data_IF_028441544475
#
_entry.id   IF_028441544475
#
_cell.length_a   1.000
_cell.length_b   1.000
_cell.length_c   1.000
_cell.angle_alpha   90.00
_cell.angle_beta   90.00
_cell.angle_gamma   90.00
#
_symmetry.space_group_name_H-M   'P 1'
#
loop_
_entity.id
_entity.type
_entity.pdbx_description
1 polymer ?
#
# COMPACT_ATOMS: atom_id res chain seq x y z
N UNK A 1 -32.32 -34.67 9.01
CA UNK A 1 -32.78 -34.81 10.43
C UNK A 1 -33.23 -33.19 10.49
N UNK A 2 -34.48 -32.81 10.78
CA UNK A 2 -34.69 -31.66 10.99
C UNK A 2 -34.72 -31.81 12.66
N UNK A 3 -33.89 -30.39 13.09
CA UNK A 3 -33.73 -30.00 14.49
C UNK A 3 -34.98 -29.11 14.98
N UNK A 4 -35.28 -28.80 15.78
CA UNK A 4 -35.96 -27.82 16.28
C UNK A 4 -35.29 -26.63 16.57
N UNK A 5 -36.22 -25.77 15.83
CA UNK A 5 -35.62 -24.13 16.10
C UNK A 5 -35.60 -23.97 17.57
N UNK A 6 -34.57 -23.36 18.19
CA UNK A 6 -34.28 -23.47 20.16
C UNK A 6 -33.74 -24.17 20.74
N UNK A 7 -33.11 -25.00 20.12
CA UNK A 7 -32.36 -26.04 21.10
C UNK A 7 -31.09 -25.35 21.46
N UNK A 8 -30.88 -24.63 23.04
CA UNK A 8 -29.55 -24.13 23.80
C UNK A 8 -28.40 -24.96 23.17
N UNK A 9 -27.31 -24.30 22.80
CA UNK A 9 -26.49 -24.77 23.07
C UNK A 9 -26.05 -25.43 24.03
N UNK A 10 -26.43 -25.72 25.16
CA UNK A 10 -25.83 -26.35 26.16
C UNK A 10 -26.53 -27.42 26.11
N UNK A 11 -27.86 -27.54 25.59
CA UNK A 11 -28.52 -29.15 25.41
C UNK A 11 -28.02 -30.23 24.65
N UNK A 12 -27.62 -29.32 23.20
CA UNK A 12 -26.75 -30.04 22.50
C UNK A 12 -25.86 -30.87 23.25
N UNK A 13 -24.46 -29.95 24.24
CA UNK A 13 -23.68 -30.20 24.38
C UNK A 13 -23.86 -31.47 25.43
N UNK A 14 -24.42 -31.75 26.04
CA UNK A 14 -25.27 -32.09 27.33
C UNK A 14 -25.63 -33.68 26.22
N UNK A 15 -26.37 -33.51 25.34
CA UNK A 15 -26.90 -34.85 24.99
C UNK A 15 -25.97 -35.37 23.64
N UNK A 16 -24.48 -34.45 23.28
CA UNK A 16 -23.40 -35.07 22.90
C UNK A 16 -22.57 -35.30 23.67
N UNK A 17 -21.77 -35.11 24.58
CA UNK A 17 -21.51 -35.62 26.15
C UNK A 17 -22.34 -37.03 26.72
N UNK A 18 -23.70 -37.09 26.41
CA UNK A 18 -24.04 -38.21 27.01
C UNK A 18 -24.33 -39.40 25.91
N UNK A 19 -24.14 -39.12 24.39
CA UNK A 19 -23.85 -40.32 23.18
C UNK A 19 -22.57 -40.38 23.75
N UNK A 20 -21.63 -39.60 24.13
CA UNK A 20 -19.88 -40.12 23.89
C UNK A 20 -19.92 -41.43 24.86
N UNK A 21 -20.67 -41.33 26.43
CA UNK A 21 -20.65 -42.13 27.16
C UNK A 21 -21.07 -43.10 26.97
N UNK A 22 -22.04 -42.80 26.16
CA UNK A 22 -23.04 -44.33 25.84
C UNK A 22 -22.16 -45.40 24.87
N UNK A 23 -21.66 -44.63 23.57
CA UNK A 23 -20.59 -44.77 22.53
C UNK A 23 -19.65 -45.25 23.13
N UNK A 24 -18.32 -44.87 23.89
CA UNK A 24 -17.26 -45.94 25.09
C UNK A 24 -18.01 -46.95 26.05
N UNK A 25 -19.14 -46.37 26.60
CA UNK A 25 -19.64 -48.04 26.64
C UNK A 25 -20.40 -49.01 26.19
N UNK A 26 -20.39 -49.10 24.74
CA UNK A 26 -20.98 -49.75 23.64
C UNK A 26 -19.37 -50.44 23.52
N UNK A 27 -18.24 -49.56 23.52
CA UNK A 27 -17.13 -49.92 22.48
C UNK A 27 -16.51 -50.93 24.05
N UNK A 28 -16.96 -50.34 25.04
CA UNK A 28 -16.14 -51.62 26.10
C UNK A 28 -16.72 -52.50 26.00
N UNK A 29 -18.68 -52.80 25.99
CA UNK A 29 -19.38 -53.80 25.76
C UNK A 29 -18.86 -54.93 24.71
N UNK A 30 -18.75 -54.06 23.39
CA UNK A 30 -18.24 -55.25 22.55
C UNK A 30 -16.41 -55.14 22.39
N UNK A 31 -15.72 -54.79 23.24
CA UNK A 31 -14.51 -55.24 23.42
C UNK A 31 -14.66 -56.15 24.61
N UNK A 32 -15.13 -56.20 25.53
CA UNK A 32 -15.45 -57.58 26.61
C UNK A 32 -16.12 -58.96 26.43
N UNK A 33 -16.90 -58.44 25.11
CA UNK A 33 -17.78 -59.48 24.70
C UNK A 33 -16.95 -60.32 23.55
N UNK A 34 -15.71 -59.32 22.85
CA UNK A 34 -14.94 -59.86 21.90
C UNK A 34 -13.67 -60.83 22.78
N UNK A 35 -13.89 -60.29 23.74
CA UNK A 35 -12.45 -61.25 24.73
C UNK A 35 -12.76 -62.13 25.37
N UNK A 36 -14.32 -62.42 25.53
CA UNK A 36 -14.65 -63.53 27.08
C UNK A 36 -14.90 -64.49 25.46
N UNK A 37 -15.18 -64.43 24.84
CA UNK A 37 -15.79 -65.42 23.35
C UNK A 37 -14.36 -65.96 22.64
N UNK A 38 -13.44 -65.04 22.88
CA UNK A 38 -12.30 -65.79 22.38
C UNK A 38 -11.63 -67.29 22.71
N UNK A 39 -12.07 -67.38 23.71
CA UNK A 39 -11.26 -68.42 24.53
C UNK A 39 -12.12 -69.61 24.39
N UNK A 40 -13.51 -70.19 24.16
CA UNK A 40 -14.46 -71.31 23.91
C UNK A 40 -14.22 -71.52 22.60
N UNK A 41 -13.81 -72.69 22.02
CA UNK A 41 -14.77 -73.28 20.80
C UNK A 41 -16.23 -73.89 21.14
N UNK A 42 -17.09 -72.77 21.23
CA UNK A 42 -18.58 -72.93 21.14
C UNK A 42 -19.10 -74.04 19.54
N UNK A 43 -18.97 -74.99 19.41
CA UNK A 43 -20.39 -75.25 18.56
C UNK A 43 -21.48 -74.26 18.44
N UNK A 44 -21.62 -73.61 17.86
CA UNK A 44 -22.77 -72.43 17.54
C UNK A 44 -23.49 -72.95 16.12
N UNK A 45 -24.45 -73.81 16.47
CA UNK A 45 -25.09 -74.02 15.57
C UNK A 45 -25.71 -72.65 14.39
N UNK A 46 -25.35 -73.02 13.46
CA UNK A 46 -26.12 -71.83 12.15
C UNK A 46 -27.51 -71.29 11.88
N UNK A 47 -27.80 -70.52 12.40
CA UNK A 47 -29.14 -69.83 12.23
C UNK A 47 -29.17 -68.01 12.45
N UNK A 48 -28.37 -67.59 12.12
CA UNK A 48 -27.94 -66.03 12.35
C UNK A 48 -27.18 -65.10 11.07
N UNK A 49 -27.91 -64.78 10.00
CA UNK A 49 -26.95 -64.62 9.55
C UNK A 49 -26.00 -63.46 9.99
N UNK A 50 -24.48 -63.29 9.70
CA UNK A 50 -23.67 -62.69 10.35
C UNK A 50 -23.98 -60.72 9.30
N UNK A 51 -24.62 -60.57 8.50
CA UNK A 51 -24.60 -59.56 7.58
C UNK A 51 -25.55 -58.35 8.77
N UNK A 52 -26.57 -58.73 9.42
CA UNK A 52 -27.29 -57.50 10.80
C UNK A 52 -26.41 -56.88 11.39
N UNK A 53 -25.43 -57.85 12.26
CA UNK A 53 -24.65 -56.99 12.74
C UNK A 53 -23.65 -55.84 12.25
N UNK A 54 -23.33 -56.17 10.85
CA UNK A 54 -22.18 -55.29 9.98
C UNK A 54 -23.10 -54.06 9.73
N UNK A 55 -24.10 -54.18 9.49
CA UNK A 55 -25.29 -53.10 8.59
C UNK A 55 -25.36 -51.81 10.03
N UNK A 56 -26.21 -52.45 11.18
CA UNK A 56 -25.74 -51.95 12.39
C UNK A 56 -24.60 -50.52 12.57
N UNK A 57 -23.47 -51.94 12.81
CA UNK A 57 -22.14 -50.64 12.84
C UNK A 57 -21.90 -49.95 11.80
N UNK A 58 -22.19 -50.15 10.55
CA UNK A 58 -22.18 -48.74 9.16
C UNK A 58 -22.80 -47.80 9.92
N UNK A 59 -24.34 -47.96 9.95
CA UNK A 59 -25.44 -46.97 10.27
C UNK A 59 -24.82 -46.36 11.59
N UNK A 60 -24.58 -46.73 12.62
CA UNK A 60 -23.98 -45.76 13.82
C UNK A 60 -22.74 -45.07 13.26
N UNK A 61 -21.75 -45.84 12.81
CA UNK A 61 -20.50 -45.17 11.79
C UNK A 61 -20.98 -43.55 11.72
N UNK A 62 -21.83 -43.93 10.11
CA UNK A 62 -22.30 -43.06 9.46
C UNK A 62 -22.70 -41.64 10.23
N UNK A 63 -24.12 -42.46 11.23
CA UNK A 63 -24.25 -41.25 11.77
C UNK A 63 -22.94 -39.95 12.84
N UNK A 64 -22.31 -40.93 13.82
CA UNK A 64 -21.49 -40.74 14.42
C UNK A 64 -20.43 -39.27 13.21
N UNK A 65 -20.32 -39.45 12.26
CA UNK A 65 -19.16 -38.46 11.45
C UNK A 65 -20.22 -37.34 10.79
N UNK A 66 -21.59 -37.77 10.32
CA UNK A 66 -22.69 -36.72 10.31
C UNK A 66 -22.60 -35.56 11.65
N UNK A 67 -22.63 -36.15 13.04
CA UNK A 67 -22.94 -35.54 14.18
C UNK A 67 -21.50 -34.56 14.18
N UNK A 68 -20.53 -35.26 14.00
CA UNK A 68 -18.50 -34.72 13.99
C UNK A 68 -18.88 -33.38 12.73
N UNK A 69 -19.34 -33.55 11.54
CA UNK A 69 -19.21 -32.48 10.55
C UNK A 69 -20.19 -31.52 10.78
N UNK A 70 -21.25 -31.82 11.50
CA UNK A 70 -22.51 -30.47 11.96
C UNK A 70 -21.69 -30.15 13.39
N UNK A 71 -21.14 -30.31 14.48
CA UNK A 71 -20.26 -29.81 15.51
C UNK A 71 -19.60 -29.29 14.91
N UNK A 72 -18.40 -29.78 14.13
CA UNK A 72 -17.47 -28.14 12.98
C UNK A 72 -18.02 -27.36 12.80
N UNK A 73 -18.68 -27.39 11.93
CA UNK A 73 -19.86 -26.17 11.32
C UNK A 73 -20.44 -24.97 12.39
N UNK A 74 -20.64 -25.73 13.49
CA UNK A 74 -21.45 -25.15 14.61
C UNK A 74 -20.11 -24.54 15.68
N UNK A 75 -19.39 -24.77 15.62
CA UNK A 75 -18.07 -24.16 16.28
C UNK A 75 -17.42 -23.16 15.42
N UNK A 76 -17.39 -22.95 14.43
CA UNK A 76 -16.98 -22.21 13.17
C UNK A 76 -18.36 -20.80 13.07
N UNK A 77 -19.82 -21.21 13.29
CA UNK A 77 -20.64 -20.45 13.01
C UNK A 77 -20.39 -19.25 14.73
N UNK A 78 -20.32 -20.10 15.89
CA UNK A 78 -19.98 -19.71 17.10
C UNK A 78 -18.90 -18.41 16.95
N UNK A 79 -17.87 -19.49 16.51
CA UNK A 79 -16.99 -17.84 16.28
C UNK A 79 -16.84 -16.87 15.86
N UNK A 80 -17.65 -16.87 14.73
CA UNK A 80 -18.12 -16.38 13.79
C UNK A 80 -19.02 -14.75 14.79
N UNK A 81 -19.97 -15.61 15.56
CA UNK A 81 -21.17 -14.27 15.91
C UNK A 81 -20.50 -13.51 17.37
N UNK A 82 -19.13 -14.58 17.33
CA UNK A 82 -18.40 -13.87 18.63
C UNK A 82 -17.64 -12.92 18.41
N UNK A 83 -17.09 -13.12 17.18
CA UNK A 83 -16.24 -11.80 16.66
C UNK A 83 -17.06 -10.82 16.08
N UNK A 84 -18.23 -10.91 15.36
CA UNK A 84 -19.44 -9.89 14.99
C UNK A 84 -19.91 -9.14 16.58
N UNK A 85 -20.17 -9.68 17.79
CA UNK A 85 -19.87 -9.10 18.88
C UNK A 85 -19.30 -8.31 19.20
N UNK A 86 -18.04 -8.68 18.78
CA UNK A 86 -16.83 -8.28 19.35
C UNK A 86 -16.75 -7.05 18.28
N UNK A 87 -16.96 -6.80 17.23
CA UNK A 87 -17.04 -5.81 15.68
C UNK A 87 -17.95 -4.66 16.51
N UNK A 88 -18.98 -5.55 16.94
CA UNK A 88 -20.13 -4.17 17.02
C UNK A 88 -20.18 -3.73 18.53
N UNK A 89 -19.16 -3.90 19.23
CA UNK A 89 -18.98 -3.93 21.43
C UNK A 89 -17.87 -2.43 20.53
N UNK A 90 -17.00 -2.69 19.74
CA UNK A 90 -15.92 -1.46 19.30
C UNK A 90 -16.52 -0.96 18.59
N UNK A 91 -17.19 -0.79 17.58
CA UNK A 91 -17.88 -0.01 16.78
C UNK A 91 -19.04 0.85 17.85
N UNK A 92 -19.46 0.40 18.76
CA UNK A 92 -20.57 1.03 19.80
C UNK A 92 -19.37 2.16 20.34
N UNK A 93 -18.18 1.56 21.00
CA UNK A 93 -17.32 1.86 21.69
C UNK A 93 -16.40 3.30 20.99
N UNK A 94 -16.11 2.91 19.76
CA UNK A 94 -16.19 4.09 18.88
C UNK A 94 -16.93 5.13 18.64
N UNK A 95 -18.35 4.94 18.59
CA UNK A 95 -19.56 5.83 18.78
C UNK A 95 -19.39 6.44 19.60
N UNK A 96 -19.07 6.06 21.38
CA UNK A 96 -19.06 6.65 22.31
C UNK A 96 -18.37 7.80 22.76
N UNK A 97 -16.54 7.54 22.63
CA UNK A 97 -15.61 8.09 22.27
C UNK A 97 -15.66 9.50 21.60
N UNK A 98 -16.56 9.17 20.65
CA UNK A 98 -16.76 10.65 19.61
C UNK A 98 -17.98 11.80 19.75
N UNK A 99 -17.95 11.66 21.04
CA UNK A 99 -19.19 13.08 21.25
C UNK A 99 -18.07 14.34 21.77
N UNK A 100 -17.04 14.17 21.56
CA UNK A 100 -15.96 15.43 21.10
C UNK A 100 -15.66 15.40 19.48
N UNK A 101 -16.97 15.74 18.86
CA UNK A 101 -16.63 15.90 17.69
C UNK A 101 -15.16 17.07 17.28
N UNK A 102 -14.04 16.58 16.94
CA UNK A 102 -13.00 17.76 16.75
C UNK A 102 -13.49 18.71 16.24
N UNK A 103 -14.15 20.00 17.21
CA UNK A 103 -14.11 21.16 16.31
C UNK A 103 -14.29 21.31 15.32
N UNK A 104 -15.44 21.33 14.59
CA UNK A 104 -15.27 21.14 12.92
C UNK A 104 -14.71 22.15 12.33
N UNK A 105 -13.37 20.91 11.71
CA UNK A 105 -11.89 21.50 12.11
C UNK A 105 -11.63 22.64 10.89
N UNK A 106 -11.61 23.93 11.96
CA UNK A 106 -11.24 25.31 11.09
C UNK A 106 -10.97 25.32 9.64
N UNK A 107 -11.72 25.55 8.76
CA UNK A 107 -11.62 25.61 7.01
C UNK A 107 -10.01 26.00 7.25
N UNK A 108 -9.30 25.59 6.46
CA UNK A 108 -7.55 25.98 6.71
C UNK A 108 -8.18 27.05 6.12
N UNK A 109 -7.32 27.99 6.87
CA UNK A 109 -6.99 29.55 7.03
C UNK A 109 -7.05 29.35 4.91
N UNK A 110 -7.97 30.32 4.21
CA UNK A 110 -7.48 30.61 2.72
C UNK A 110 -6.72 31.75 2.80
N UNK A 111 -5.72 32.18 2.20
CA UNK A 111 -5.02 33.33 1.87
C UNK A 111 -5.35 33.84 0.57
N UNK A 112 -5.48 35.06 1.09
CA UNK A 112 -6.14 36.03 -0.37
C UNK A 112 -4.67 36.37 -0.97
N UNK A 113 -4.89 36.81 -2.44
CA UNK A 113 -3.67 37.20 -3.19
C UNK A 113 -3.59 38.36 -2.64
N UNK A 114 -4.43 39.43 -2.63
CA UNK A 114 -4.15 40.76 -2.33
C UNK A 114 -3.49 41.00 -1.07
N UNK A 115 -3.17 39.95 -0.13
CA UNK A 115 -2.07 39.89 1.19
C UNK A 115 -0.86 39.92 0.82
N UNK A 116 -1.07 38.63 -0.25
CA UNK A 116 0.83 38.35 -0.92
C UNK A 116 1.10 39.23 -1.98
N UNK A 117 1.09 39.94 -2.74
CA UNK A 117 1.41 41.09 -4.10
C UNK A 117 2.63 40.45 -4.60
N UNK A 118 3.89 40.13 -3.49
CA UNK A 118 5.18 39.50 -4.27
C UNK A 118 5.05 38.10 -4.26
N UNK A 119 3.95 37.22 -4.45
CA UNK A 119 3.97 36.02 -5.07
C UNK A 119 3.80 36.06 -6.28
N UNK A 120 4.43 35.61 -7.04
CA UNK A 120 4.37 35.31 -8.54
C UNK A 120 3.79 34.35 -9.13
N UNK A 121 3.73 33.45 -8.76
CA UNK A 121 2.93 32.29 -9.05
C UNK A 121 1.28 31.82 -8.20
N UNK A 122 0.55 32.54 -8.38
CA UNK A 122 -0.47 32.24 -7.60
C UNK A 122 -1.50 31.30 -8.48
N UNK A 123 -1.66 31.76 -9.65
CA UNK A 123 -2.08 30.20 -10.17
C UNK A 123 -1.39 29.49 -10.68
N UNK A 124 -1.69 28.37 -11.66
CA UNK A 124 -1.37 27.58 -12.57
C UNK A 124 -0.73 28.04 -14.05
N UNK A 125 -1.85 28.90 -14.30
CA UNK A 125 -1.81 30.00 -15.84
C UNK A 125 -0.56 31.01 -15.53
N UNK A 126 -0.30 31.31 -14.40
CA UNK A 126 0.51 32.37 -14.45
C UNK A 126 2.14 31.68 -14.09
N UNK A 127 2.13 30.49 -14.03
CA UNK A 127 3.54 29.87 -13.72
C UNK A 127 3.81 29.51 -15.12
N UNK A 128 2.86 28.64 -15.84
CA UNK A 128 3.25 28.05 -17.30
C UNK A 128 3.21 29.22 -18.51
N UNK A 129 2.87 30.73 -18.24
CA UNK A 129 2.67 31.75 -19.26
C UNK A 129 3.97 32.17 -19.08
N UNK A 130 5.20 32.28 -17.82
CA UNK A 130 6.00 32.87 -17.95
C UNK A 130 7.36 32.37 -18.71
N UNK A 131 7.53 31.34 -19.17
CA UNK A 131 8.55 30.62 -19.90
C UNK A 131 9.49 29.86 -18.76
N UNK A 132 10.05 28.94 -19.40
CA UNK A 132 10.70 28.15 -18.14
C UNK A 132 12.03 29.05 -18.19
N UNK A 133 12.08 30.69 -17.88
CA UNK A 133 13.00 31.23 -17.23
C UNK A 133 14.05 31.13 -16.35
N UNK A 134 15.13 31.34 -16.13
CA UNK A 134 16.30 30.21 -16.04
C UNK A 134 16.53 30.85 -14.83
N UNK A 135 16.28 31.40 -13.86
CA UNK A 135 16.65 31.98 -12.63
C UNK A 135 16.80 30.59 -11.72
N UNK A 136 16.15 29.77 -11.72
CA UNK A 136 16.11 28.11 -10.77
C UNK A 136 16.92 27.18 -11.42
N UNK A 137 17.36 27.05 -12.12
CA UNK A 137 18.28 25.96 -12.92
C UNK A 137 18.52 25.22 -11.94
N UNK A 138 18.72 25.56 -11.23
CA UNK A 138 19.62 24.42 -9.69
C UNK A 138 18.62 23.88 -8.68
N UNK A 139 17.39 23.97 -8.95
CA UNK A 139 15.97 23.77 -8.16
C UNK A 139 15.55 22.67 -9.17
N UNK A 140 14.61 21.65 -8.32
CA UNK A 140 14.28 20.41 -9.29
C UNK A 140 13.05 20.84 -9.60
N UNK A 141 12.78 20.53 -10.68
CA UNK A 141 11.61 20.92 -11.83
C UNK A 141 10.45 21.10 -11.00
N UNK A 142 9.84 20.25 -9.68
CA UNK A 142 8.38 20.52 -9.25
C UNK A 142 8.51 21.51 -7.89
N UNK A 143 9.42 22.14 -7.66
CA UNK A 143 10.07 22.75 -6.66
C UNK A 143 9.88 24.56 -7.01
N UNK A 144 10.47 24.73 -8.35
CA UNK A 144 10.45 26.07 -8.76
C UNK A 144 9.39 27.10 -8.74
N UNK A 145 8.18 26.55 -8.38
CA UNK A 145 7.18 27.32 -8.74
C UNK A 145 6.73 28.06 -7.58
N UNK A 146 7.19 27.24 -6.12
CA UNK A 146 7.21 27.41 -4.43
C UNK A 146 7.45 28.22 -4.56
N UNK A 147 7.10 29.38 -3.72
CA UNK A 147 7.62 31.09 -3.37
C UNK A 147 6.96 31.16 -1.85
N UNK A 148 8.03 31.88 -0.88
CA UNK A 148 7.53 32.08 0.06
C UNK A 148 6.91 33.19 0.19
N UNK A 149 6.03 33.84 1.32
CA UNK A 149 4.97 34.62 1.03
C UNK A 149 5.84 35.94 0.95
N UNK A 150 7.03 36.48 0.97
CA UNK A 150 7.98 37.35 0.29
C UNK A 150 8.41 37.58 -1.09
N UNK A 151 8.08 36.30 -1.83
CA UNK A 151 8.20 36.50 -3.08
C UNK A 151 9.54 35.31 -3.36
N UNK A 152 10.72 35.14 -2.18
CA UNK A 152 11.87 34.37 -2.62
C UNK A 152 11.37 33.14 -2.85
N UNK A 153 11.99 32.74 -3.97
CA UNK A 153 12.68 31.18 -4.09
C UNK A 153 12.81 30.28 -3.19
N UNK A 154 12.23 29.03 -2.60
CA UNK A 154 12.41 28.09 -1.69
C UNK A 154 14.04 27.53 -1.78
N UNK A 155 14.72 27.64 -0.72
CA UNK A 155 15.87 26.54 -0.91
C UNK A 155 16.06 24.65 -0.89
N UNK A 156 17.07 24.65 -1.61
CA UNK A 156 17.23 23.33 -2.17
C UNK A 156 16.59 22.46 -0.32
N UNK A 157 17.16 22.85 0.47
CA UNK A 157 16.97 22.38 1.94
C UNK A 157 15.66 21.89 2.32
N UNK A 158 14.78 23.26 2.46
CA UNK A 158 13.41 22.98 2.04
C UNK A 158 12.66 21.84 1.31
N UNK A 159 13.25 22.36 0.01
CA UNK A 159 13.08 21.23 -1.36
C UNK A 159 12.82 20.06 -0.38
N UNK A 160 14.16 19.39 0.25
CA UNK A 160 13.88 18.15 0.57
C UNK A 160 12.77 17.73 1.65
N UNK A 161 12.62 18.78 2.57
CA UNK A 161 12.09 18.41 3.71
C UNK A 161 10.51 18.23 3.04
N UNK A 162 10.19 19.50 1.99
CA UNK A 162 8.82 19.24 1.54
C UNK A 162 8.48 17.52 0.66
N UNK A 163 9.45 16.74 0.23
CA UNK A 163 9.65 15.37 -0.08
C UNK A 163 9.54 14.41 0.80
N UNK A 164 10.28 15.14 2.05
CA UNK A 164 9.84 13.89 3.31
C UNK A 164 8.39 13.93 3.99
N UNK A 165 7.85 15.07 3.94
CA UNK A 165 5.96 15.02 3.93
C UNK A 165 5.64 14.27 3.40
N UNK A 166 6.00 14.35 1.87
CA UNK A 166 5.01 13.83 0.67
C UNK A 166 5.41 12.43 0.63
N UNK A 167 6.80 11.95 1.02
CA UNK A 167 6.90 10.48 1.18
C UNK A 167 6.28 10.16 2.51
N UNK A 168 6.30 10.67 3.83
CA UNK A 168 5.42 10.57 4.93
C UNK A 168 4.04 9.90 4.51
N UNK A 169 3.71 11.21 4.15
CA UNK A 169 1.87 10.91 3.99
C UNK A 169 1.82 9.71 3.22
N UNK A 170 2.35 9.34 1.69
CA UNK A 170 2.27 8.28 0.57
C UNK A 170 2.71 7.15 0.94
N UNK A 171 3.30 6.73 1.81
CA UNK A 171 4.35 5.87 2.90
C UNK A 171 2.58 5.66 4.10
N UNK A 172 1.98 6.32 4.58
CA UNK A 172 0.88 5.82 5.51
C UNK A 172 -0.33 5.72 4.87
N UNK A 173 -0.57 6.35 3.43
CA UNK A 173 -1.67 5.86 2.77
C UNK A 173 -1.36 4.65 2.14
N UNK A 174 -0.22 4.05 1.77
CA UNK A 174 0.29 2.66 1.23
C UNK A 174 0.49 1.87 1.95
N UNK A 175 0.09 1.94 3.34
CA UNK A 175 0.38 1.22 4.44
C UNK A 175 -1.15 0.81 5.01
N UNK A 176 -2.12 1.85 5.01
CA UNK A 176 -3.34 1.60 5.22
C UNK A 176 -3.99 0.81 4.29
N UNK A 177 -3.92 1.29 2.95
CA UNK A 177 -4.16 0.47 1.82
C UNK A 177 -3.48 0.31 0.72
N UNK A 178 -2.72 -0.42 0.27
CA UNK A 178 -2.10 -0.83 -0.87
C UNK A 178 -2.53 -0.43 -2.47
N UNK A 179 -4.00 0.03 -2.13
CA UNK A 179 -4.55 -0.28 -3.68
C UNK A 179 -5.08 0.96 -3.76
N UNK A 180 -5.25 1.87 -2.35
CA UNK A 180 -5.67 3.47 -2.48
C UNK A 180 -4.56 4.30 -3.59
N UNK A 181 -3.18 3.66 -3.25
CA UNK A 181 -2.53 4.51 -4.37
C UNK A 181 -2.48 4.06 -6.03
N UNK A 182 -2.91 5.23 -6.38
CA UNK A 182 -3.33 4.67 -8.49
C UNK A 182 -2.07 4.63 -9.19
N UNK A 183 -1.90 4.23 -10.19
CA UNK A 183 -1.11 3.28 -10.89
C UNK A 183 -0.22 5.03 -11.65
N UNK A 184 -0.72 6.15 -11.65
CA UNK A 184 -0.28 7.08 -12.48
C UNK A 184 -0.95 8.16 -11.19
N UNK A 185 -0.76 9.44 -11.28
CA UNK A 185 -1.20 10.69 -9.90
C UNK A 185 -2.48 11.09 -10.70
N UNK A 186 -2.53 11.11 -11.72
CA UNK A 186 -3.81 11.85 -12.70
C UNK A 186 -4.89 10.45 -12.30
N UNK A 187 -5.02 9.65 -12.27
CA UNK A 187 -5.70 8.81 -11.04
C UNK A 187 -6.21 8.99 -10.50
N UNK A 188 -5.91 9.78 -9.40
CA UNK A 188 -5.73 9.85 -7.70
C UNK A 188 -7.11 10.26 -7.70
N UNK A 189 -8.40 9.27 -6.54
CA UNK A 189 -9.60 10.05 -6.54
C UNK A 189 -9.08 11.46 -5.75
N UNK A 190 -10.48 12.15 -5.69
CA UNK A 190 -10.32 13.23 -5.06
C UNK A 190 -9.96 13.20 -3.43
N UNK A 191 -10.24 12.39 -2.89
CA UNK A 191 -10.08 12.37 -1.11
C UNK A 191 -8.65 12.10 -0.78
N UNK A 192 -8.13 11.40 -1.77
CA UNK A 192 -6.62 10.99 -2.06
C UNK A 192 -6.18 12.31 -2.20
N UNK A 193 -6.05 12.92 -3.09
CA UNK A 193 -5.59 14.25 -3.38
C UNK A 193 -5.69 15.33 -2.07
N UNK A 194 -6.90 15.65 -1.44
CA UNK A 194 -7.81 16.35 -0.56
C UNK A 194 -6.67 16.11 0.82
N UNK A 195 -6.26 14.78 0.90
CA UNK A 195 -5.78 14.42 2.88
C UNK A 195 -4.52 14.57 2.48
N UNK A 196 -3.38 14.62 0.88
CA UNK A 196 -2.65 14.66 1.13
C UNK A 196 -2.19 16.04 0.42
N UNK A 197 -2.90 16.80 -0.05
CA UNK A 197 -2.68 18.12 0.05
C UNK A 197 -3.09 18.94 1.32
N UNK A 198 -3.48 18.47 2.26
CA UNK A 198 -4.33 18.99 3.46
C UNK A 198 -2.77 19.11 4.90
N UNK A 199 -2.23 17.61 4.64
CA UNK A 199 -1.53 17.36 4.98
C UNK A 199 -0.06 18.11 4.81
N UNK A 200 0.37 18.34 3.35
CA UNK A 200 1.39 19.55 3.14
C UNK A 200 1.06 20.92 3.53
N UNK A 201 0.05 21.22 3.70
CA UNK A 201 -0.24 22.47 3.88
C UNK A 201 -0.15 23.04 5.54
N UNK A 202 -0.29 21.86 6.15
CA UNK A 202 -0.36 22.09 7.52
C UNK A 202 0.91 21.64 8.23
N UNK A 203 1.95 20.98 7.21
CA UNK A 203 3.50 21.01 8.04
C UNK A 203 4.31 22.66 6.87
N UNK A 204 3.91 22.76 6.34
CA UNK A 204 4.22 23.57 5.18
C UNK A 204 3.25 24.61 4.06
N UNK A 205 3.33 25.45 5.15
CA UNK A 205 2.00 26.82 5.11
C UNK A 205 2.39 27.69 3.43
N UNK A 206 3.33 27.05 2.93
CA UNK A 206 3.58 27.58 1.46
C UNK A 206 3.11 27.01 0.17
N UNK A 207 2.21 25.78 0.71
CA UNK A 207 1.12 25.25 -0.11
C UNK A 207 -0.05 25.86 -0.23
N UNK A 208 -0.24 26.81 0.78
CA UNK A 208 -1.63 27.47 1.28
C UNK A 208 -1.25 28.70 0.26
N UNK A 209 -0.17 29.30 -0.25
CA UNK A 209 -0.35 29.93 -0.96
C UNK A 209 -0.76 30.10 -2.62
N UNK A 210 -1.84 29.81 -2.61
CA UNK A 210 -2.25 29.41 -4.03
C UNK A 210 -3.40 29.49 -4.43
N UNK A 211 -4.01 29.42 -5.52
CA UNK A 211 -5.49 29.32 -5.31
C UNK A 211 -5.87 27.38 -6.03
N UNK A 212 -6.67 27.21 -5.36
CA UNK A 212 -7.37 25.75 -5.49
C UNK A 212 -6.12 24.47 -5.21
N UNK A 213 -4.96 25.01 -3.96
CA UNK A 213 -3.88 23.91 -4.22
C UNK A 213 -2.80 24.02 -5.29
N UNK A 214 -2.95 24.44 -5.84
CA UNK A 214 -2.51 24.05 -7.54
C UNK A 214 -0.50 24.06 -7.32
N UNK A 215 -0.12 24.54 -6.67
CA UNK A 215 1.15 24.37 -6.09
C UNK A 215 1.11 23.15 -5.61
N UNK A 216 0.51 22.38 -4.25
CA UNK A 216 0.97 21.03 -3.72
C UNK A 216 0.18 19.55 -5.15
N UNK A 217 -0.53 20.53 -6.02
CA UNK A 217 -0.96 18.99 -6.52
C UNK A 217 0.07 19.36 -8.16
N UNK A 218 0.60 20.11 -8.17
CA UNK A 218 1.76 19.93 -9.38
C UNK A 218 3.35 19.64 -8.49
N UNK A 219 3.58 19.74 -7.39
CA UNK A 219 4.41 19.19 -6.68
C UNK A 219 4.07 17.99 -6.61
N UNK A 220 3.54 17.21 -6.34
CA UNK A 220 3.29 15.51 -6.21
C UNK A 220 2.85 14.98 -7.42
N UNK A 221 2.30 15.60 -8.32
CA UNK A 221 2.78 14.99 -9.87
C UNK A 221 4.13 14.75 -10.04
N UNK A 222 5.12 15.53 -9.80
CA UNK A 222 6.14 15.17 -9.93
C UNK A 222 7.18 14.62 -9.67
N UNK A 223 6.48 14.71 -8.06
CA UNK A 223 7.52 14.21 -6.96
C UNK A 223 6.60 12.54 -6.52
N UNK A 224 5.43 12.32 -7.00
CA UNK A 224 4.56 10.62 -7.03
C UNK A 224 5.52 9.72 -8.56
N UNK A 225 5.72 10.54 -9.49
CA UNK A 225 6.49 9.75 -10.83
C UNK A 225 8.04 9.19 -9.91
N UNK A 226 8.70 9.71 -9.34
CA UNK A 226 9.95 9.64 -8.82
C UNK A 226 9.68 8.47 -7.70
N UNK A 227 8.95 8.65 -6.68
CA UNK A 227 8.48 7.75 -5.49
C UNK A 227 8.23 6.48 -5.87
N UNK A 228 6.92 6.60 -6.58
CA UNK A 228 6.46 5.32 -7.65
C UNK A 228 7.89 4.40 -8.60
N UNK A 229 8.31 5.16 -8.94
CA UNK A 229 9.78 4.03 -9.53
C UNK A 229 10.58 3.58 -8.54
N UNK A 230 10.99 4.46 -7.65
CA UNK A 230 11.71 3.93 -6.44
C UNK A 230 11.07 2.64 -5.78
N UNK A 231 10.07 2.31 -5.31
CA UNK A 231 9.23 1.83 -4.82
C UNK A 231 8.75 0.22 -6.27
N UNK A 232 8.72 0.42 -7.30
CA UNK A 232 9.00 -0.86 -8.38
C UNK A 232 10.75 -1.17 -7.91
N UNK A 233 11.29 -0.74 -8.30
CA UNK A 233 12.75 -0.79 -8.39
C UNK A 233 13.25 -2.53 -7.12
N UNK A 234 12.74 -2.03 -6.31
CA UNK A 234 12.49 -2.45 -4.46
C UNK A 234 12.16 -3.81 -4.61
N UNK A 235 11.08 -4.28 -5.30
CA UNK A 235 10.31 -5.53 -5.40
C UNK A 235 11.30 -6.12 -6.72
N UNK A 236 11.91 -5.78 -7.74
CA UNK A 236 12.77 -6.61 -8.45
C UNK A 236 13.92 -6.95 -8.17
N UNK A 237 14.82 -6.12 -7.14
CA UNK A 237 15.99 -6.49 -6.23
C UNK A 237 15.67 -7.46 -5.39
N UNK A 238 14.49 -8.01 -4.86
CA UNK A 238 14.45 -8.99 -3.85
C UNK A 238 14.25 -10.26 -4.38
N UNK A 239 14.46 -10.47 -5.68
CA UNK A 239 13.54 -11.73 -6.10
C UNK A 239 15.13 -12.66 -6.68
N UNK A 240 16.16 -12.06 -6.83
CA UNK A 240 17.63 -12.67 -7.57
C UNK A 240 18.43 -13.27 -6.28
N UNK A 241 18.27 -13.05 -5.29
CA UNK A 241 19.10 -13.59 -4.39
C UNK A 241 18.76 -15.42 -3.66
N UNK A 242 18.66 -16.09 -4.86
CA UNK A 242 17.79 -17.36 -4.90
C UNK A 242 18.55 -18.37 -5.40
N UNK A 243 19.98 -17.79 -6.65
CA UNK A 243 20.31 -18.95 -7.18
C UNK A 243 21.92 -19.00 -6.54
N UNK A 244 22.33 -19.60 -5.79
CA UNK A 244 24.10 -20.06 -5.43
C UNK A 244 24.48 -20.44 -6.97
N UNK A 245 24.99 -19.90 -7.74
CA UNK A 245 25.92 -20.55 -9.02
C UNK A 245 27.24 -19.72 -8.58
N UNK A 246 27.72 -21.29 -7.82
CA UNK A 246 29.35 -20.98 -7.74
C UNK A 246 30.18 -20.81 -8.46
N UNK A 247 30.16 -19.46 -9.30
CA UNK A 247 31.56 -19.60 -10.13
C UNK A 247 32.00 -18.00 -9.92
N UNK A 248 33.41 -18.57 -8.98
CA UNK A 248 34.70 -17.43 -9.09
C UNK A 248 34.89 -16.77 -10.25
N UNK A 249 34.60 -15.82 -10.57
CA UNK A 249 35.31 -14.64 -11.41
C UNK A 249 35.10 -13.22 -10.61
N UNK A 250 35.93 -13.39 -9.58
CA UNK A 250 36.81 -12.24 -8.79
C UNK A 250 37.46 -11.15 -10.20
N UNK A 251 36.63 -10.31 -10.58
CA UNK A 251 37.24 -8.74 -11.22
C UNK A 251 37.58 -7.74 -10.01
N UNK A 252 39.23 -7.96 -9.81
CA UNK A 252 39.98 -7.03 -8.73
C UNK A 252 39.59 -5.58 -9.35
N UNK A 253 39.17 -5.26 -8.74
CA UNK A 253 38.84 -3.24 -9.01
C UNK A 253 40.05 -2.96 -8.42
N UNK A 254 41.22 -2.69 -9.40
CA UNK A 254 42.15 -2.14 -8.47
C UNK A 254 41.68 -0.80 -7.57
N UNK A 255 41.58 -0.03 -6.59
CA UNK A 255 41.30 0.78 -6.09
C UNK A 255 43.14 1.20 -5.60
N UNK A 256 43.77 2.45 -6.29
CA UNK A 256 44.55 2.96 -5.83
C UNK A 256 45.11 3.91 -4.41
N UNK A 257 45.35 3.07 -3.72
CA UNK A 257 45.78 3.93 -2.39
C UNK A 257 46.38 5.03 -2.37
N UNK A 258 45.70 6.59 -2.00
CA UNK A 258 46.15 7.28 -1.51
C UNK A 258 46.54 7.54 -0.46
N UNK A 259 47.82 7.34 -0.21
CA UNK A 259 48.38 7.65 1.49
C UNK A 259 48.62 9.64 1.60
N UNK A 260 48.86 9.61 2.82
CA UNK A 260 48.69 11.01 3.44
C UNK A 260 49.77 11.95 3.40
N UNK A 261 49.58 13.41 4.10
CA UNK A 261 50.42 14.38 4.42
C UNK A 261 51.91 14.56 3.21
N UNK A 262 51.77 15.83 2.84
CA UNK A 262 52.77 17.06 3.36
C UNK A 262 52.31 18.36 3.09
N UNK A 263 52.63 18.84 4.07
CA UNK A 263 52.41 19.93 4.55
C UNK A 263 52.56 21.57 3.19
N UNK A 264 51.45 23.01 3.57
CA UNK A 264 51.34 24.08 3.46
C UNK A 264 52.52 24.24 2.09
N UNK A 265 52.44 24.74 1.08
CA UNK A 265 52.65 26.58 -0.10
C UNK A 265 52.12 26.76 -0.28
N UNK A 266 51.53 28.77 -0.10
CA UNK A 266 51.52 29.69 -0.83
C UNK A 266 51.17 29.49 -2.64
N UNK A 267 50.30 30.34 -3.14
CA UNK A 267 50.26 30.88 -3.90
C UNK A 267 51.12 30.84 -5.17
N UNK A 268 50.52 30.03 -6.18
CA UNK A 268 50.72 30.96 -7.81
C UNK A 268 50.09 30.85 -8.90
N UNK A 269 49.45 32.22 -9.28
CA UNK A 269 48.36 32.23 -10.62
C UNK A 269 49.69 32.18 -12.01
N UNK A 270 49.42 30.85 -12.70
CA UNK A 270 49.62 30.86 -14.09
C UNK A 270 48.41 30.47 -15.48
N UNK A 271 48.81 31.15 -15.92
CA UNK A 271 47.75 31.37 -17.30
C UNK A 271 47.98 30.34 -18.12
N UNK A 272 47.05 29.68 -18.37
CA UNK A 272 47.09 28.55 -20.05
C UNK A 272 46.69 29.03 -20.80
N UNK A 273 47.37 29.71 -21.88
CA UNK A 273 47.04 29.95 -23.28
C UNK A 273 47.45 28.50 -23.73
N UNK A 274 46.84 27.94 -24.65
CA UNK A 274 47.19 26.77 -25.66
C UNK A 274 46.37 25.96 -26.57
N UNK A 275 46.17 26.92 -27.37
CA UNK A 275 45.31 26.05 -28.54
C UNK A 275 45.82 25.42 -29.10
N UNK A 276 44.96 24.08 -29.16
CA UNK A 276 44.95 23.50 -30.25
C UNK A 276 43.66 23.01 -30.97
N UNK A 277 43.44 23.24 -32.36
CA UNK A 277 42.25 22.84 -33.13
C UNK A 277 42.56 21.67 -33.34
N UNK A 278 41.53 20.77 -33.28
CA UNK A 278 41.25 19.84 -34.64
C UNK A 278 39.30 19.54 -34.78
N UNK A 279 39.72 20.13 -36.53
CA UNK A 279 38.92 19.66 -37.14
C UNK A 279 37.72 18.73 -36.80
N UNK A 280 36.39 18.93 -37.33
CA UNK A 280 35.49 18.65 -38.10
C UNK A 280 35.09 17.49 -38.18
N UNK A 281 33.38 17.08 -37.96
CA UNK A 281 32.14 16.01 -38.21
C UNK A 281 31.68 16.59 -38.11
N UNK A 282 30.97 17.03 -38.84
CA UNK A 282 29.68 17.03 -39.70
C UNK A 282 28.54 16.14 -39.59
N UNK A 283 27.45 15.67 -38.85
CA UNK A 283 26.83 14.79 -38.44
C UNK A 283 25.66 15.54 -38.34
N UNK A 284 24.75 16.36 -39.13
CA UNK A 284 23.87 17.26 -39.43
C UNK A 284 22.52 15.67 -39.75
N UNK A 285 21.75 15.73 -38.80
CA UNK A 285 20.52 14.74 -38.65
C UNK A 285 19.49 15.60 -39.24
N UNK A 286 19.40 15.95 -40.45
CA UNK A 286 17.84 17.04 -40.31
C UNK A 286 16.43 15.89 -39.73
N UNK A 287 15.99 16.73 -39.65
CA UNK A 287 14.34 16.14 -39.26
C UNK A 287 13.54 16.80 -39.16
N UNK A 288 13.40 16.71 -40.53
CA UNK A 288 12.25 17.57 -41.61
C UNK A 288 10.63 17.33 -40.60
N UNK A 289 10.26 17.84 -40.32
CA UNK A 289 9.12 18.31 -39.45
C UNK A 289 8.11 18.77 -40.37
N UNK A 290 7.61 18.02 -40.86
CA UNK A 290 5.85 18.63 -42.23
C UNK A 290 5.54 19.52 -41.22
N UNK A 291 5.69 20.75 -42.24
CA UNK A 291 4.46 21.53 -42.17
C UNK A 291 3.44 21.22 -42.66
N UNK A 292 2.59 21.47 -41.16
CA UNK A 292 0.87 21.54 -41.02
C UNK A 292 0.50 22.94 -41.60
N UNK A 293 -0.26 22.71 -42.73
CA UNK A 293 -1.19 24.14 -43.42
C UNK A 293 -1.78 25.34 -41.80
N UNK A 294 -1.41 26.60 -42.06
CA UNK A 294 -2.24 27.20 -41.20
C UNK A 294 -3.47 27.06 -41.65
N UNK A 295 -4.37 27.19 -40.46
CA UNK A 295 -5.79 26.79 -40.79
C UNK A 295 -6.68 28.26 -40.65
N UNK A 296 -7.13 29.12 -41.84
CA UNK A 296 -7.73 30.41 -41.69
C UNK A 296 -8.60 30.43 -41.02
N UNK A 297 -8.69 30.66 -40.35
CA UNK A 297 -10.47 31.00 -40.02
C UNK A 297 -10.93 32.13 -40.05
N UNK A 298 -11.84 31.96 -41.06
CA UNK A 298 -11.95 33.33 -41.35
C UNK A 298 -13.29 33.84 -40.17
N UNK A 299 -12.69 35.66 -40.21
CA UNK A 299 -13.70 36.76 -39.09
C UNK A 299 -14.95 36.45 -39.39
N UNK A 300 -15.83 35.94 -38.50
CA UNK A 300 -17.13 36.29 -38.59
C UNK A 300 -17.59 37.35 -37.56
N UNK A 301 -17.52 38.59 -38.87
CA UNK A 301 -18.36 39.78 -38.56
C UNK A 301 -19.70 39.68 -38.17
N UNK A 302 -20.58 39.35 -37.38
CA UNK A 302 -21.66 39.53 -37.48
C UNK A 302 -22.33 40.66 -35.98
N UNK A 303 -22.89 41.29 -36.25
CA UNK A 303 -23.58 42.72 -35.68
C UNK A 303 -23.84 42.55 -34.25
#
# INVERSE_FOLDING_TARGET
MNYPKGMHFDQLQRAYTQLLVEHDLLKYTAFSYLQTNSLRPLNFQKTTPPEYGRRRLLEVSSAHLSIHAYMADLKDRIAHDELLAKVAERLSSVSSANTVLPSLAQAPKRFDRNDYPLIRYWTETSWTNRGNTDDNKDLARGVRHLEHSDGRAISTHEGHQFRETARRALNQVSVADPNALPATWSQAGIDLLRGICAELRKEHPIFGLCEANWKAKTFLKEYYSDWSRSKRKSKDSAKEEGTDKDDSTTTVRKRSPASSDVEDTRITKKPRQGETVPQLATRKKGNQRASMPKSTVPANDNL
#
